data_IF_397074886308
#
_entry.id   IF_397074886308
#
_cell.length_a   1.000
_cell.length_b   1.000
_cell.length_c   1.000
_cell.angle_alpha   90.00
_cell.angle_beta   90.00
_cell.angle_gamma   90.00
#
_symmetry.space_group_name_H-M   'P 1'
#
loop_
_entity.id
_entity.type
_entity.pdbx_description
1 polymer ?
#
# COMPACT_ATOMS: atom_id res chain seq x y z
N UNK A 1 -12.98 -45.11 5.75
CA UNK A 1 -12.37 -44.50 6.34
C UNK A 1 -12.24 -43.46 5.43
N UNK A 2 -12.60 -42.53 3.92
CA UNK A 2 -12.08 -41.86 3.45
C UNK A 2 -11.40 -40.26 3.60
N UNK A 3 -9.98 -40.18 3.65
CA UNK A 3 -9.68 -38.85 4.04
C UNK A 3 -10.06 -37.95 2.57
N UNK A 4 -10.67 -36.77 3.27
CA UNK A 4 -10.49 -36.06 2.04
C UNK A 4 -9.28 -34.96 3.05
N UNK A 5 -8.38 -34.60 1.90
CA UNK A 5 -7.87 -33.57 2.42
C UNK A 5 -8.53 -32.09 1.78
N UNK A 6 -8.90 -31.36 2.45
CA UNK A 6 -9.57 -30.19 2.58
C UNK A 6 -8.40 -29.35 1.67
N UNK A 7 -8.47 -28.72 0.47
CA UNK A 7 -7.72 -28.24 0.05
C UNK A 7 -7.60 -26.89 -0.16
N UNK A 8 -7.50 -25.86 0.60
CA UNK A 8 -8.16 -24.87 1.30
C UNK A 8 -6.84 -24.14 -0.49
N UNK A 9 -7.56 -23.90 -1.11
CA UNK A 9 -7.19 -22.50 -2.07
C UNK A 9 -7.08 -21.00 -1.27
N UNK A 10 -6.46 -20.94 -0.72
CA UNK A 10 -6.00 -19.83 -0.01
C UNK A 10 -6.24 -18.51 -1.36
N UNK A 11 -7.20 -18.10 -1.71
CA UNK A 11 -7.84 -16.65 -2.16
C UNK A 11 -7.12 -15.85 -1.45
N UNK A 12 -5.63 -15.74 -1.83
CA UNK A 12 -4.54 -14.91 -1.08
C UNK A 12 -4.81 -13.42 -2.47
N UNK A 13 -5.27 -12.39 -2.49
CA UNK A 13 -5.13 -11.56 -2.90
C UNK A 13 -3.64 -11.78 -3.54
N UNK A 14 -4.10 -11.76 -4.63
CA UNK A 14 -2.05 -11.48 -5.17
C UNK A 14 -2.39 -10.03 -5.86
N UNK A 15 -2.28 -9.21 -5.33
CA UNK A 15 -2.54 -8.14 -5.79
C UNK A 15 -1.60 -7.82 -6.31
N UNK A 16 -0.84 -7.43 -7.43
CA UNK A 16 0.02 -6.53 -8.42
C UNK A 16 -0.26 -5.23 -7.74
N UNK A 17 0.53 -4.81 -7.01
CA UNK A 17 0.51 -2.78 -6.77
C UNK A 17 0.86 -2.41 -7.85
N UNK A 18 0.33 -1.14 -7.88
CA UNK A 18 0.97 -0.25 -8.69
C UNK A 18 2.07 0.62 -7.83
N UNK A 19 2.93 1.66 -8.54
CA UNK A 19 3.87 2.64 -8.16
C UNK A 19 2.73 4.19 -8.70
N UNK A 20 2.80 5.07 -7.88
CA UNK A 20 2.08 5.87 -7.78
C UNK A 20 3.13 7.20 -7.96
N UNK A 21 3.50 7.45 -9.69
CA UNK A 21 4.65 8.18 -9.09
C UNK A 21 4.35 9.86 -9.74
N UNK A 22 5.08 11.09 -9.02
CA UNK A 22 5.22 12.10 -8.74
C UNK A 22 5.89 12.75 -10.06
N UNK A 23 4.96 13.30 -10.76
CA UNK A 23 5.53 13.75 -12.03
C UNK A 23 7.04 14.77 -12.07
N UNK A 24 6.72 15.38 -10.67
CA UNK A 24 7.87 16.70 -10.74
C UNK A 24 9.31 16.06 -10.18
N UNK A 25 9.44 15.05 -9.99
CA UNK A 25 10.99 14.47 -9.27
C UNK A 25 11.24 12.67 -9.70
N UNK A 26 9.76 12.35 -10.28
CA UNK A 26 10.22 10.43 -10.44
C UNK A 26 10.07 10.07 -9.17
N UNK A 27 9.83 10.17 -7.83
CA UNK A 27 9.35 9.89 -6.99
C UNK A 27 8.10 9.00 -6.86
N UNK A 28 8.02 7.89 -5.91
CA UNK A 28 7.12 7.00 -5.76
C UNK A 28 6.25 7.57 -4.12
N UNK A 29 5.28 7.26 -4.42
CA UNK A 29 4.13 7.86 -3.15
C UNK A 29 4.85 6.66 -2.21
N UNK A 30 4.89 6.98 -0.98
CA UNK A 30 5.82 5.59 -0.10
C UNK A 30 5.17 6.46 1.45
N UNK A 31 4.97 5.38 2.33
CA UNK A 31 5.29 5.25 3.52
C UNK A 31 6.16 5.89 4.29
N UNK A 32 5.94 6.89 5.21
CA UNK A 32 7.22 7.40 5.71
C UNK A 32 8.31 6.22 6.57
N UNK A 33 9.09 6.26 6.25
CA UNK A 33 10.08 5.08 6.69
C UNK A 33 9.61 3.58 7.09
N UNK A 34 8.68 3.48 5.86
CA UNK A 34 7.75 2.08 5.17
C UNK A 34 7.10 1.47 6.85
N UNK A 35 6.56 2.70 7.61
CA UNK A 35 5.74 2.42 8.66
C UNK A 35 4.16 1.61 8.28
N UNK A 36 3.43 0.93 9.07
CA UNK A 36 2.33 0.33 8.99
C UNK A 36 1.00 0.78 10.39
N UNK A 37 1.89 1.42 10.87
CA UNK A 37 0.59 1.95 11.88
C UNK A 37 -0.04 3.04 11.52
N UNK A 38 -1.15 2.73 11.43
CA UNK A 38 -2.59 4.00 11.67
C UNK A 38 -1.65 5.27 12.04
N UNK A 39 -1.87 6.68 11.22
CA UNK A 39 -1.56 8.01 11.45
C UNK A 39 0.00 8.26 10.52
N UNK A 40 0.47 6.93 9.87
CA UNK A 40 1.94 7.09 9.02
C UNK A 40 1.42 8.36 7.76
N UNK A 41 2.39 9.22 7.77
CA UNK A 41 2.32 9.76 7.07
C UNK A 41 2.62 9.48 5.65
N UNK A 42 2.03 10.08 4.40
CA UNK A 42 2.28 10.03 3.16
C UNK A 42 3.61 10.42 2.67
N UNK A 43 4.81 10.31 1.99
CA UNK A 43 5.82 11.12 1.54
C UNK A 43 5.80 9.95 -0.35
N UNK A 44 6.69 11.27 -0.77
CA UNK A 44 7.17 11.00 -1.63
C UNK A 44 8.80 10.81 -1.45
N UNK A 45 8.85 9.19 -1.85
CA UNK A 45 10.36 9.14 -1.90
C UNK A 45 11.52 8.27 -2.92
N UNK A 46 12.62 8.26 -3.21
CA UNK A 46 13.41 7.36 -4.59
C UNK A 46 12.50 5.70 -4.48
N UNK A 47 12.67 5.62 -5.77
CA UNK A 47 12.24 4.23 -5.59
C UNK A 47 12.74 3.53 -5.57
N UNK A 48 12.47 2.79 -4.66
CA UNK A 48 13.38 1.25 -3.67
C UNK A 48 13.79 -0.13 -4.78
N UNK A 49 15.03 0.36 -4.72
CA UNK A 49 15.32 -0.93 -5.95
C UNK A 49 15.44 -2.44 -5.14
N UNK A 50 14.71 -3.24 -4.25
CA UNK A 50 14.36 -4.46 -3.94
C UNK A 50 13.54 -5.03 -4.12
N UNK A 51 13.28 -6.21 -3.76
CA UNK A 51 11.90 -7.08 -4.04
C UNK A 51 11.68 -7.46 -3.07
N UNK A 52 9.97 -7.94 -3.66
CA UNK A 52 9.26 -8.23 -2.78
C UNK A 52 8.41 -6.76 -1.38
N UNK A 53 8.99 -7.35 -0.05
CA UNK A 53 8.42 -6.44 0.96
C UNK A 53 9.09 -5.22 1.12
N UNK A 54 10.41 -5.14 0.89
CA UNK A 54 11.19 -3.83 0.77
C UNK A 54 11.07 -2.84 0.39
N UNK A 55 9.86 -3.45 -0.71
CA UNK A 55 9.16 -2.23 -1.89
C UNK A 55 6.88 -1.60 -1.43
N UNK A 56 6.89 -2.80 -0.54
CA UNK A 56 5.57 -2.85 -0.18
C UNK A 56 5.00 -1.82 0.46
N UNK A 57 5.69 -0.90 0.96
CA UNK A 57 5.53 0.68 1.30
C UNK A 57 5.13 1.46 -0.03
N UNK A 58 5.80 1.49 -1.11
CA UNK A 58 5.71 2.10 -2.29
C UNK A 58 4.93 1.64 -3.28
N UNK A 59 3.92 0.26 -2.89
CA UNK A 59 3.25 -0.35 -4.03
C UNK A 59 1.50 -0.06 -3.32
N UNK A 60 1.00 0.34 -4.32
CA UNK A 60 -0.22 0.84 -3.99
C UNK A 60 -1.37 0.00 -4.88
N UNK A 61 -2.55 0.22 -4.59
CA UNK A 61 -3.81 -0.50 -5.24
C UNK A 61 -4.94 -0.29 -4.95
N UNK A 62 -6.02 0.03 -6.30
CA UNK A 62 -7.55 0.26 -6.25
C UNK A 62 -8.34 -0.98 -5.65
N UNK A 63 -8.91 -0.98 -4.36
CA UNK A 63 -9.62 -1.58 -4.07
C UNK A 63 -11.09 -1.32 -4.89
N UNK A 64 -12.16 -2.87 -4.72
CA UNK A 64 -13.74 -3.00 -4.89
C UNK A 64 -14.44 -1.69 -4.89
N UNK A 65 -14.14 -1.39 -3.49
CA UNK A 65 -14.99 -0.35 -2.91
C UNK A 65 -13.98 1.03 -3.25
N UNK A 66 -13.69 1.35 -4.19
CA UNK A 66 -13.00 2.59 -4.63
C UNK A 66 -11.46 3.47 -4.08
N UNK A 67 -11.48 2.47 -2.86
CA UNK A 67 -10.03 2.74 -2.01
C UNK A 67 -8.96 2.73 -2.73
N UNK A 68 -7.78 3.24 -2.15
CA UNK A 68 -6.54 3.25 -2.81
C UNK A 68 -6.09 2.65 -1.56
N UNK A 69 -5.29 1.44 -1.24
CA UNK A 69 -5.09 0.67 -0.37
C UNK A 69 -3.08 0.40 -0.50
N UNK A 70 -2.29 0.70 0.54
CA UNK A 70 -1.36 0.22 0.72
C UNK A 70 -0.84 -1.10 0.85
N UNK A 71 0.10 -1.97 -0.05
CA UNK A 71 0.45 -3.18 0.06
C UNK A 71 1.11 -3.83 1.17
N UNK A 72 1.76 -2.78 1.72
CA UNK A 72 2.39 -3.44 3.09
C UNK A 72 1.57 -3.26 4.61
N UNK A 73 0.89 -2.40 4.29
CA UNK A 73 -0.03 -1.77 5.66
C UNK A 73 -1.40 -2.39 5.97
N UNK A 74 -1.91 -2.68 4.26
CA UNK A 74 -3.69 -3.00 4.08
C UNK A 74 -4.85 -1.77 4.92
N UNK A 75 -4.00 -0.76 4.75
CA UNK A 75 -4.74 0.53 4.94
C UNK A 75 -5.30 1.25 4.03
N UNK A 76 -6.08 2.37 3.98
CA UNK A 76 -6.40 3.49 2.98
C UNK A 76 -6.02 4.21 2.99
N UNK A 77 -5.77 4.55 1.86
CA UNK A 77 -5.07 6.53 1.81
C UNK A 77 -6.10 7.59 2.37
N UNK A 78 -6.04 8.12 3.19
CA UNK A 78 -6.57 9.07 3.93
C UNK A 78 -6.19 10.90 4.32
N UNK A 79 -6.96 11.44 3.79
CA UNK A 79 -6.78 13.16 4.39
C UNK A 79 -7.08 12.96 6.00
N UNK A 80 -6.35 13.36 6.86
CA UNK A 80 -6.83 13.97 8.44
C UNK A 80 -7.25 15.14 8.54
N UNK A 81 -7.90 15.50 9.59
CA UNK A 81 -8.66 16.46 9.66
C UNK A 81 -9.12 17.67 8.56
N UNK A 82 -9.60 17.38 7.39
CA UNK A 82 -9.93 17.98 6.24
C UNK A 82 -9.73 19.72 6.23
N UNK A 83 -8.56 19.94 6.40
CA UNK A 83 -8.01 21.35 6.04
C UNK A 83 -6.93 21.76 4.93
N UNK A 84 -6.96 22.60 4.28
CA UNK A 84 -5.98 22.90 3.30
C UNK A 84 -4.75 22.92 3.39
N UNK A 85 -4.07 21.42 2.73
CA UNK A 85 -2.81 21.14 3.30
C UNK A 85 -2.47 20.84 4.23
N UNK A 86 -3.47 19.49 4.68
CA UNK A 86 -3.33 18.52 5.59
C UNK A 86 -2.24 17.53 4.90
N UNK A 87 -1.83 16.90 6.02
CA UNK A 87 -0.71 15.93 5.34
C UNK A 87 -2.02 14.66 4.89
N UNK A 88 -1.54 13.75 3.59
CA UNK A 88 -1.95 12.59 3.61
C UNK A 88 -1.53 11.44 4.58
N UNK A 89 -2.23 10.95 5.06
CA UNK A 89 -2.23 9.45 6.03
C UNK A 89 -2.29 8.36 5.86
N UNK A 90 -2.23 7.27 6.24
CA UNK A 90 -2.66 5.82 6.00
C UNK A 90 -3.52 5.34 7.71
#
# INVERSE_FOLDING_TARGET
>A
MSNVASVSIATGKCILGYYIQSRMNGFMLDLDGGRTSAGTLIIVSPMKNGTGEDQSSQLWFFDQDGTIRNKAADMVLDISGSIDGTDLII
#
